data_IF_104969703022
#
_entry.id   IF_104969703022
#
_cell.length_a   1.000
_cell.length_b   1.000
_cell.length_c   1.000
_cell.angle_alpha   90.00
_cell.angle_beta   90.00
_cell.angle_gamma   90.00
#
_symmetry.space_group_name_H-M   'P 1'
#
loop_
_entity.id
_entity.type
_entity.pdbx_description
1 polymer ?
#
# COMPACT_ATOMS: atom_id res chain seq x y z
N UNK A 1 15.38 2.96 -19.52
CA UNK A 1 15.92 3.58 -17.84
C UNK A 1 14.54 2.90 -16.97
N UNK A 2 15.82 2.16 -15.83
CA UNK A 2 15.02 1.52 -14.50
C UNK A 2 14.66 2.62 -14.04
N UNK A 3 13.21 3.12 -13.52
CA UNK A 3 12.58 3.86 -12.63
C UNK A 3 13.45 3.72 -11.32
N UNK A 4 14.17 4.77 -11.02
CA UNK A 4 14.44 4.85 -9.44
C UNK A 4 13.46 4.35 -8.64
N UNK A 5 13.44 3.42 -7.30
CA UNK A 5 12.75 3.71 -6.52
C UNK A 5 13.19 4.78 -5.32
N UNK A 6 12.34 5.78 -4.86
CA UNK A 6 12.33 6.14 -3.69
C UNK A 6 11.66 5.71 -2.70
N UNK A 7 12.30 6.05 -1.73
CA UNK A 7 11.93 4.99 -0.06
C UNK A 7 12.70 5.59 0.75
N UNK A 8 11.51 5.27 2.42
CA UNK A 8 12.16 6.03 3.24
C UNK A 8 10.84 5.70 4.76
N UNK A 9 11.25 5.88 5.64
CA UNK A 9 10.10 5.93 6.83
C UNK A 9 9.94 6.91 7.37
N UNK A 10 8.47 7.08 7.18
CA UNK A 10 7.83 8.42 8.27
C UNK A 10 7.78 7.90 9.49
N UNK A 11 8.00 9.05 10.57
CA UNK A 11 7.80 8.79 12.04
C UNK A 11 6.40 10.20 12.55
N UNK A 12 5.71 9.26 12.90
CA UNK A 12 4.09 9.74 13.35
C UNK A 12 3.23 10.04 12.35
N UNK A 13 3.31 9.67 11.65
CA UNK A 13 2.23 9.21 10.17
C UNK A 13 1.60 8.04 9.90
N UNK A 14 0.35 7.94 10.18
CA UNK A 14 -0.43 6.91 9.85
C UNK A 14 -0.83 6.18 8.46
N UNK A 15 -0.88 5.39 7.98
CA UNK A 15 -1.41 5.06 6.62
C UNK A 15 -2.63 5.55 6.03
N UNK A 16 -3.21 5.84 7.27
CA UNK A 16 -5.25 6.47 6.50
C UNK A 16 -4.20 7.91 6.23
N UNK A 17 -3.64 8.02 6.73
CA UNK A 17 -3.13 10.12 6.91
C UNK A 17 -2.42 10.39 5.71
N UNK A 18 -1.71 8.99 5.08
CA UNK A 18 -0.65 8.87 3.86
C UNK A 18 -1.54 9.14 2.74
N UNK A 19 -2.40 7.84 2.28
CA UNK A 19 -3.41 7.72 1.79
C UNK A 19 -4.23 8.65 1.17
N UNK A 20 -4.74 9.34 2.37
CA UNK A 20 -5.66 10.83 2.19
C UNK A 20 -4.77 11.97 1.31
N UNK A 21 -3.54 11.83 1.69
CA UNK A 21 -3.01 13.03 0.65
C UNK A 21 -2.34 13.06 -0.36
N UNK A 22 -2.57 11.19 -0.80
CA UNK A 22 -1.56 10.38 -1.89
C UNK A 22 -2.80 10.79 -3.37
N UNK A 23 -4.27 10.08 -2.51
CA UNK A 23 -5.65 10.26 -3.30
C UNK A 23 -6.19 11.89 -3.04
N UNK A 24 -5.48 13.06 -2.96
CA UNK A 24 -5.84 14.37 -3.40
C UNK A 24 -5.49 14.25 -5.30
N UNK A 25 -4.45 13.51 -5.46
CA UNK A 25 -4.16 13.58 -6.80
C UNK A 25 -4.07 12.27 -7.54
N UNK A 26 -5.07 11.12 -7.86
CA UNK A 26 -5.00 10.03 -8.46
C UNK A 26 -5.17 10.19 -9.88
N UNK A 27 -4.20 9.10 -10.55
CA UNK A 27 -3.89 9.03 -11.73
C UNK A 27 -4.88 7.71 -12.07
N UNK A 28 -5.58 8.06 -13.23
CA UNK A 28 -6.43 7.23 -13.89
C UNK A 28 -5.70 5.61 -13.99
N UNK A 29 -6.51 4.52 -13.45
CA UNK A 29 -5.75 3.12 -13.46
C UNK A 29 -5.26 2.59 -12.61
N UNK A 30 -5.09 3.52 -11.22
CA UNK A 30 -5.03 2.83 -9.85
C UNK A 30 -6.05 2.11 -9.62
N UNK A 31 -5.22 0.91 -8.89
CA UNK A 31 -5.77 -0.54 -8.13
C UNK A 31 -4.87 -0.74 -6.84
N UNK A 32 -5.53 -0.48 -6.06
CA UNK A 32 -5.13 -0.75 -4.51
C UNK A 32 -5.38 -2.16 -3.80
N UNK A 33 -4.33 -2.85 -3.35
CA UNK A 33 -4.11 -3.92 -3.10
C UNK A 33 -4.06 -3.57 -1.24
N UNK A 34 -4.43 -4.49 -0.56
CA UNK A 34 -4.26 -4.21 0.62
C UNK A 34 -4.58 -5.61 1.49
N UNK A 35 -3.56 -5.11 2.05
CA UNK A 35 -2.36 -6.30 3.40
C UNK A 35 -3.04 -6.25 4.33
N UNK A 36 -3.00 -7.33 5.67
CA UNK A 36 -2.83 -7.49 6.83
C UNK A 36 -4.14 -6.95 7.57
N UNK A 37 -4.24 -8.23 8.37
CA UNK A 37 -5.53 -7.42 9.53
C UNK A 37 -4.65 -8.48 10.89
N UNK A 38 -3.97 -7.50 11.70
CA UNK A 38 -3.34 -8.73 13.26
C UNK A 38 -3.00 -9.90 12.79
N UNK A 39 -1.90 -10.14 12.35
CA UNK A 39 -1.00 -11.09 11.35
C UNK A 39 -1.69 -11.70 10.67
N UNK A 40 -2.61 -11.75 10.11
CA UNK A 40 -3.48 -12.11 8.86
C UNK A 40 -3.17 -12.11 7.48
N UNK A 41 -2.09 -13.04 7.23
CA UNK A 41 -2.46 -12.77 5.86
C UNK A 41 -2.57 -13.24 4.50
N UNK A 42 -3.83 -13.62 5.06
CA UNK A 42 -4.84 -14.75 4.54
C UNK A 42 -5.79 -13.58 3.73
N UNK A 43 -6.40 -13.93 2.45
CA UNK A 43 -7.02 -13.02 1.46
C UNK A 43 -8.56 -13.08 1.91
N UNK A 44 -9.43 -14.38 2.51
CA UNK A 44 -10.13 -14.71 3.26
C UNK A 44 -10.58 -13.89 4.38
N UNK A 45 -9.50 -13.27 5.21
CA UNK A 45 -9.76 -12.61 6.53
C UNK A 45 -9.88 -10.83 5.72
N UNK A 46 -9.04 -10.66 5.27
CA UNK A 46 -9.39 -9.42 4.28
C UNK A 46 -10.35 -9.14 3.46
N UNK A 47 -10.80 -9.94 2.31
CA UNK A 47 -12.38 -9.83 1.90
C UNK A 47 -13.46 -10.10 2.52
N UNK A 48 -13.53 -10.81 4.03
CA UNK A 48 -14.15 -10.73 5.07
C UNK A 48 -14.66 -9.54 5.80
N UNK A 49 -13.83 -8.89 6.48
CA UNK A 49 -13.91 -7.73 6.71
C UNK A 49 -14.26 -6.15 5.92
N UNK A 50 -13.78 -6.80 4.71
CA UNK A 50 -14.46 -5.66 3.42
C UNK A 50 -15.72 -5.96 3.15
N UNK A 51 -16.17 -6.62 3.29
CA UNK A 51 -17.62 -7.27 3.16
C UNK A 51 -18.40 -7.22 3.98
N UNK A 52 -17.55 -7.10 5.32
CA UNK A 52 -18.77 -6.87 6.69
C UNK A 52 -18.96 -5.46 6.99
N UNK A 53 -17.68 -4.81 6.54
CA UNK A 53 -17.84 -3.14 6.14
C UNK A 53 -18.61 -2.73 4.67
N UNK A 54 -18.91 -3.79 4.24
CA UNK A 54 -19.83 -3.03 2.69
C UNK A 54 -18.90 -2.81 1.68
N UNK A 55 -17.38 -2.75 1.81
CA UNK A 55 -16.83 -2.53 0.90
C UNK A 55 -16.67 -3.45 -0.64
N UNK A 56 -16.86 -3.09 -1.52
CA UNK A 56 -16.81 -3.55 -2.79
C UNK A 56 -15.11 -3.77 -2.72
N UNK A 57 -14.90 -5.05 -3.26
CA UNK A 57 -13.40 -5.45 -3.68
C UNK A 57 -13.31 -7.09 -4.86
N UNK A 58 -12.23 -7.01 -5.17
CA UNK A 58 -12.48 -8.22 -6.03
C UNK A 58 -10.91 -8.98 -5.70
N UNK A 59 -11.18 -10.35 -5.79
CA UNK A 59 -10.41 -11.02 -5.60
C UNK A 59 -9.04 -11.61 -6.73
N UNK A 60 -7.85 -11.49 -7.27
CA UNK A 60 -7.15 -12.33 -8.02
C UNK A 60 -5.95 -13.14 -7.54
N UNK A 61 -5.50 -13.89 -7.75
CA UNK A 61 -4.39 -14.68 -7.03
C UNK A 61 -4.34 -14.40 -5.88
N UNK A 62 -5.57 -14.81 -4.47
CA UNK A 62 -5.30 -14.38 -3.34
C UNK A 62 -4.34 -13.03 -3.08
N UNK A 63 -4.24 -12.34 -4.06
CA UNK A 63 -4.91 -10.89 -3.74
C UNK A 63 -5.99 -9.90 -3.23
N UNK A 64 -6.51 -9.24 -2.47
CA UNK A 64 -7.50 -8.18 -2.49
C UNK A 64 -7.36 -6.86 -2.48
N UNK A 65 -7.91 -6.55 -3.46
CA UNK A 65 -7.88 -5.16 -4.51
C UNK A 65 -9.48 -4.92 -4.47
N UNK A 66 -8.88 -3.15 -4.12
CA UNK A 66 -10.36 -2.25 -4.35
C UNK A 66 -9.39 -0.95 -5.81
N UNK A 67 -10.91 -0.68 -6.31
CA UNK A 67 -10.39 0.05 -7.24
C UNK A 67 -10.23 2.03 -6.32
N UNK A 68 -10.31 3.10 -6.92
CA UNK A 68 -10.03 4.56 -6.71
C UNK A 68 -11.60 4.76 -6.07
N UNK A 69 -12.41 4.05 -6.73
CA UNK A 69 -13.90 4.60 -6.23
C UNK A 69 -14.33 4.15 -4.78
N UNK A 70 -14.06 2.42 -4.91
CA UNK A 70 -14.03 1.84 -3.44
C UNK A 70 -13.57 2.24 -2.11
N UNK A 71 -12.23 2.90 -2.66
CA UNK A 71 -12.01 3.88 -1.43
C UNK A 71 -12.16 5.21 -1.21
N UNK A 72 -12.40 5.83 -2.15
CA UNK A 72 -13.35 7.32 -2.11
C UNK A 72 -14.88 6.72 -1.61
N UNK A 73 -15.63 5.76 -1.89
CA UNK A 73 -17.02 5.48 -1.15
C UNK A 73 -16.30 5.28 0.26
N UNK A 74 -15.58 4.92 1.36
CA UNK A 74 -15.67 5.17 2.20
C UNK A 74 -14.65 5.57 3.56
N UNK A 75 -14.80 5.84 4.60
CA UNK A 75 -13.90 6.43 5.40
C UNK A 75 -12.66 5.79 5.56
N UNK A 76 -11.57 6.11 5.22
CA UNK A 76 -9.96 5.62 5.42
C UNK A 76 -9.68 5.28 6.95
N UNK A 77 -9.55 6.51 7.57
CA UNK A 77 -9.46 5.99 8.93
C UNK A 77 -10.14 5.39 9.89
N UNK A 78 -11.26 4.32 9.02
CA UNK A 78 -11.83 3.37 9.84
C UNK A 78 -11.80 2.03 8.95
N UNK A 79 -11.57 2.26 7.62
CA UNK A 79 -11.07 1.15 6.89
C UNK A 79 -9.23 0.47 7.76
N UNK A 80 -8.87 1.50 7.36
CA UNK A 80 -6.80 1.26 7.77
C UNK A 80 -6.54 1.14 9.67
N UNK A 81 -7.85 1.62 10.33
CA UNK A 81 -7.57 1.03 11.44
C UNK A 81 -7.60 -0.61 11.64
N UNK A 82 -7.71 -1.41 10.79
CA UNK A 82 -7.59 -3.16 10.86
C UNK A 82 -5.95 -3.29 9.73
N UNK A 83 -6.69 -2.59 8.75
CA UNK A 83 -5.23 -2.68 7.56
C UNK A 83 -4.33 -2.17 7.88
N UNK A 84 -2.84 -2.70 7.88
CA UNK A 84 -1.80 -2.10 8.27
C UNK A 84 -0.77 -2.17 6.59
N UNK A 85 -1.85 -2.78 5.38
CA UNK A 85 -0.82 -2.21 4.49
C UNK A 85 -1.40 -1.96 3.07
N UNK A 86 -0.54 -1.05 2.51
CA UNK A 86 -1.23 -0.83 0.90
C UNK A 86 -0.11 -0.88 0.02
N UNK A 87 -0.75 -1.56 -1.42
CA UNK A 87 0.17 -1.65 -2.42
C UNK A 87 -0.75 -0.53 -3.50
N UNK A 88 -0.38 -0.30 -4.25
CA UNK A 88 -0.55 0.71 -5.29
C UNK A 88 0.19 0.32 -6.56
N UNK A 89 -1.16 0.07 -8.23
CA UNK A 89 -0.78 -0.92 -9.33
C UNK A 89 -1.29 0.70 -10.28
N UNK A 90 -0.68 0.43 -11.43
CA UNK A 90 -1.51 1.04 -12.66
C UNK A 90 -1.58 0.01 -13.53
N UNK A 91 -2.78 0.58 -13.86
CA UNK A 91 -3.99 -0.39 -15.11
C UNK A 91 -4.52 -1.68 -14.97
N UNK A 92 -3.38 -2.46 -14.04
CA UNK A 92 -4.16 -4.14 -13.38
C UNK A 92 -3.48 -4.28 -11.99
N UNK A 93 -4.43 -5.00 -11.71
CA UNK A 93 -3.52 -6.23 -10.59
C UNK A 93 -2.70 -7.06 -10.63
N UNK A 94 -1.92 -7.27 -9.57
CA UNK A 94 -0.77 -8.22 -9.88
C UNK A 94 -1.31 -9.46 -10.35
N UNK A 95 -0.36 -9.71 -11.12
CA UNK A 95 -1.03 -11.86 -11.64
C UNK A 95 0.04 -12.68 -10.69
N UNK A 96 0.44 -12.13 -9.75
CA UNK A 96 1.28 -12.60 -8.57
C UNK A 96 0.49 -12.53 -7.00
N UNK A 97 0.66 -13.63 -6.44
CA UNK A 97 0.12 -13.80 -4.72
C UNK A 97 1.16 -12.94 -4.26
N UNK A 98 1.27 -11.53 -3.86
CA UNK A 98 2.18 -10.58 -2.59
C UNK A 98 2.01 -11.19 -1.77
N UNK A 99 1.29 -12.46 -1.14
CA UNK A 99 1.67 -12.64 0.32
C UNK A 99 3.00 -13.63 0.18
N UNK A 100 3.57 -14.10 -0.44
CA UNK A 100 5.11 -14.56 -0.38
C UNK A 100 6.01 -13.30 -0.09
N UNK A 101 5.86 -11.97 -0.35
CA UNK A 101 6.54 -10.97 -0.30
C UNK A 101 6.61 -10.64 0.77
N UNK A 102 7.90 -9.98 1.30
CA UNK A 102 7.99 -9.01 3.05
C UNK A 102 7.09 -8.12 2.94
N UNK A 103 6.59 -8.04 4.05
CA UNK A 103 5.72 -6.79 4.50
C UNK A 103 6.48 -5.50 4.34
N UNK A 104 5.89 -4.33 4.39
CA UNK A 104 6.30 -2.75 4.91
C UNK A 104 5.42 -2.49 6.04
N UNK A 105 5.49 -3.22 6.97
CA UNK A 105 5.26 -2.78 8.17
C UNK A 105 6.50 -2.93 9.29
N UNK A 106 6.25 -3.03 10.91
CA UNK A 106 6.88 -3.49 11.70
C UNK A 106 8.01 -4.50 11.61
N UNK A 107 7.26 -5.55 11.14
CA UNK A 107 8.07 -6.97 11.12
C UNK A 107 9.16 -7.04 9.90
N UNK A 108 9.38 -6.19 8.96
CA UNK A 108 10.55 -5.52 8.09
C UNK A 108 11.48 -4.82 8.61
N UNK A 109 12.58 -4.56 7.96
CA UNK A 109 13.39 -3.16 7.90
C UNK A 109 12.85 -1.94 7.56
N UNK A 110 13.43 -0.87 8.44
CA UNK A 110 13.08 0.44 7.91
C UNK A 110 13.75 0.57 6.60
N UNK A 111 12.59 1.61 5.52
CA UNK A 111 12.90 1.47 4.33
C UNK A 111 14.05 2.12 3.66
N UNK A 112 14.09 4.03 4.57
CA UNK A 112 15.46 4.50 5.11
C UNK A 112 16.66 3.55 4.48
N UNK A 113 17.09 2.73 5.85
CA UNK A 113 18.14 1.96 5.96
C UNK A 113 18.59 0.89 4.56
N UNK A 114 17.50 -0.27 4.65
CA UNK A 114 17.38 -1.42 3.88
C UNK A 114 16.17 -1.45 3.14
N UNK A 115 16.30 -2.01 2.15
CA UNK A 115 15.47 -2.12 1.02
C UNK A 115 15.04 -3.90 0.38
N UNK A 116 14.00 -4.67 0.67
CA UNK A 116 13.83 -6.22 0.62
C UNK A 116 14.62 -6.25 -1.08
N UNK A 117 15.56 -7.12 -1.57
CA UNK A 117 15.26 -7.40 -3.20
C UNK A 117 14.01 -7.86 -3.47
N UNK A 118 12.79 -8.45 -2.78
CA UNK A 118 11.79 -9.41 -3.21
C UNK A 118 11.03 -7.77 -3.62
N UNK A 119 10.72 -7.04 -2.63
CA UNK A 119 10.10 -5.91 -3.26
C UNK A 119 10.81 -5.16 -4.36
N UNK A 120 12.18 -4.63 -4.41
CA UNK A 120 12.43 -3.94 -5.66
C UNK A 120 12.34 -4.64 -7.07
N UNK A 121 12.23 -5.93 -7.20
CA UNK A 121 11.47 -7.76 -8.21
C UNK A 121 9.92 -6.89 -8.31
N UNK A 122 9.34 -6.50 -7.37
CA UNK A 122 7.65 -6.44 -7.50
C UNK A 122 7.97 -5.12 -7.92
N UNK A 123 8.43 -4.28 -7.60
CA UNK A 123 8.07 -3.00 -8.62
C UNK A 123 8.72 -2.96 -9.94
N UNK A 124 9.73 -4.20 -10.55
CA UNK A 124 10.26 -3.59 -11.44
C UNK A 124 9.13 -5.05 -12.50
N UNK A 125 8.97 -5.82 -11.83
CA UNK A 125 8.07 -7.05 -12.74
C UNK A 125 6.21 -6.57 -12.69
N UNK A 126 6.08 -6.01 -11.68
CA UNK A 126 4.46 -5.68 -11.61
C UNK A 126 4.46 -4.71 -11.94
N UNK A 127 4.72 -3.49 -12.14
CA UNK A 127 4.30 -2.08 -12.35
C UNK A 127 3.83 -1.47 -10.54
N UNK A 128 4.34 -2.16 -9.77
CA UNK A 128 3.90 -1.71 -8.65
C UNK A 128 4.73 0.53 -8.36
N UNK A 129 3.41 0.62 -8.32
CA UNK A 129 3.89 2.35 -8.28
C UNK A 129 4.18 3.27 -6.58
N UNK A 130 3.22 2.16 -5.21
CA UNK A 130 4.02 2.57 -4.30
C UNK A 130 3.58 1.44 -3.54
N UNK A 131 4.25 1.18 -2.19
CA UNK A 131 3.48 0.64 -0.70
C UNK A 131 4.20 1.71 0.30
N UNK A 132 2.87 1.16 1.02
CA UNK A 132 2.80 1.75 2.51
C UNK A 132 2.36 0.71 3.32
N UNK A 133 3.59 0.70 4.27
CA UNK A 133 2.78 0.08 5.24
C UNK A 133 3.04 0.32 6.98
N UNK A 134 2.10 0.34 7.54
CA UNK A 134 1.89 0.63 8.94
C UNK A 134 2.51 0.09 10.10
N UNK A 135 3.22 0.35 11.23
CA UNK A 135 3.45 0.25 12.62
C UNK A 135 4.27 0.92 13.29
N UNK A 136 5.39 0.74 13.42
CA UNK A 136 6.10 1.52 14.48
C UNK A 136 6.88 3.10 13.62
N UNK A 137 5.51 3.84 13.10
CA UNK A 137 6.09 4.50 11.93
C UNK A 137 5.89 3.96 10.11
N UNK A 138 5.49 4.73 9.23
CA UNK A 138 5.20 4.44 8.15
C UNK A 138 6.30 4.15 7.17
N UNK A 139 6.53 2.78 6.63
CA UNK A 139 7.16 2.59 5.56
C UNK A 139 6.64 3.01 4.09
N UNK A 140 7.53 3.75 3.68
CA UNK A 140 7.17 4.09 2.25
C UNK A 140 8.10 3.34 0.95
N UNK A 141 7.44 2.74 -0.07
CA UNK A 141 8.70 2.92 -1.36
C UNK A 141 7.54 3.34 -2.63
N UNK A 142 8.37 4.10 -3.35
CA UNK A 142 7.50 4.36 -4.33
C UNK A 142 8.57 4.71 -6.18
N UNK A 143 8.17 4.82 -6.93
CA UNK A 143 8.81 5.12 -8.33
C UNK A 143 8.22 6.87 -8.45
N UNK A 144 7.20 6.99 -7.93
CA UNK A 144 6.64 8.88 -8.31
C UNK A 144 7.43 9.76 -7.63
N UNK A 145 8.28 10.43 -7.88
CA UNK A 145 8.83 11.87 -7.60
C UNK A 145 7.81 12.49 -6.95
N UNK A 146 7.03 12.72 -7.69
CA UNK A 146 5.34 13.47 -6.79
C UNK A 146 5.14 13.10 -5.55
N UNK A 147 4.75 11.25 -5.64
CA UNK A 147 4.29 10.94 -3.98
C UNK A 147 5.12 11.03 -2.97
N UNK A 148 6.75 10.92 -3.63
CA UNK A 148 7.73 10.56 -2.11
C UNK A 148 7.84 12.44 -1.78
N UNK A 149 7.58 13.27 -2.69
CA UNK A 149 7.99 14.82 -2.19
C UNK A 149 6.31 14.84 -1.16
N UNK A 150 5.42 14.59 -2.03
CA UNK A 150 4.50 14.51 -0.80
C UNK A 150 4.43 14.33 0.52
N UNK A 151 5.03 12.82 0.70
CA UNK A 151 4.96 11.86 1.45
C UNK A 151 5.78 12.44 2.55
N UNK A 152 7.38 13.03 1.97
CA UNK A 152 8.75 13.53 2.75
C UNK A 152 7.58 15.06 3.79
N UNK A 153 7.09 16.15 2.84
CA UNK A 153 6.27 17.26 3.29
C UNK A 153 5.54 16.37 4.55
N UNK A 154 4.64 15.81 4.45
CA UNK A 154 3.63 15.18 5.21
C UNK A 154 4.45 14.98 6.72
N UNK A 155 5.54 14.58 6.57
CA UNK A 155 6.22 14.39 8.13
C UNK A 155 6.79 15.40 8.63
N UNK A 156 6.95 16.47 8.04
CA UNK A 156 7.01 17.98 8.43
C UNK A 156 6.11 18.85 9.54
N UNK A 157 5.23 18.68 9.41
CA UNK A 157 3.54 19.41 9.45
C UNK A 157 3.46 18.93 11.07
#
# INVERSE_FOLDING_TARGET
MKPSILRGKLSGIYLAEALQLILRSPEEGWIFVVRCIDSTRDSLGVSKILSFHKVNHDTLNSNVFLTLKDLKDFPLDQLFAGFDEVWVFIDSPPHKNLNGLPTATSETTDFSEAFPRELNKAFEQHGCLLILGDGCGLNFATTSKKIAQSLTQLSQT
#
